data_IF_230584824860
#
_entry.id   IF_230584824860
#
_cell.length_a   1.000
_cell.length_b   1.000
_cell.length_c   1.000
_cell.angle_alpha   90.00
_cell.angle_beta   90.00
_cell.angle_gamma   90.00
#
_symmetry.space_group_name_H-M   'P 1'
#
loop_
_entity.id
_entity.type
_entity.pdbx_description
1 polymer ?
#
# COMPACT_ATOMS: atom_id res chain seq x y z
N UNK A 1 -16.24 -8.00 -4.63
CA UNK A 1 -15.51 -9.57 -4.69
C UNK A 1 -15.86 -10.86 -4.24
N UNK A 2 -16.58 -10.57 -3.27
CA UNK A 2 -17.29 -11.74 -2.31
C UNK A 2 -18.01 -12.41 -3.08
N UNK A 3 -18.93 -11.67 -3.93
CA UNK A 3 -19.72 -12.98 -4.85
C UNK A 3 -18.96 -13.09 -6.37
N UNK A 4 -17.62 -12.93 -6.25
CA UNK A 4 -16.68 -13.39 -7.61
C UNK A 4 -16.81 -12.02 -8.69
N UNK A 5 -17.69 -11.07 -8.54
CA UNK A 5 -17.35 -9.64 -9.30
C UNK A 5 -16.55 -8.97 -9.14
N UNK A 6 -15.14 -8.68 -9.86
CA UNK A 6 -14.18 -7.90 -9.65
C UNK A 6 -15.11 -6.46 -9.47
N UNK A 7 -14.35 -5.67 -9.06
CA UNK A 7 -15.01 -4.24 -8.87
C UNK A 7 -14.40 -3.36 -9.87
N UNK A 8 -15.06 -2.27 -10.23
CA UNK A 8 -14.30 -1.04 -11.07
C UNK A 8 -13.66 -0.29 -10.47
N UNK A 9 -13.15 0.45 -11.84
CA UNK A 9 -12.37 1.93 -11.85
C UNK A 9 -13.36 2.87 -10.32
N UNK A 10 -14.43 2.61 -11.21
CA UNK A 10 -15.98 3.80 -10.34
C UNK A 10 -15.79 3.16 -8.65
N UNK A 11 -15.73 1.81 -8.60
CA UNK A 11 -16.03 1.21 -7.61
C UNK A 11 -14.86 1.71 -6.39
N UNK A 12 -13.52 2.09 -6.91
CA UNK A 12 -12.40 2.07 -6.18
C UNK A 12 -12.33 3.51 -5.76
N UNK A 13 -13.00 4.68 -6.59
CA UNK A 13 -12.88 5.99 -6.66
C UNK A 13 -12.80 6.44 -4.81
N UNK A 14 -14.16 6.52 -4.62
CA UNK A 14 -14.37 7.01 -3.86
C UNK A 14 -13.61 5.79 -2.17
N UNK A 15 -13.29 4.91 -2.17
CA UNK A 15 -12.65 4.23 -1.39
C UNK A 15 -11.40 4.59 -1.08
N UNK A 16 -10.53 5.11 -1.93
CA UNK A 16 -9.26 5.60 -2.22
C UNK A 16 -9.08 6.69 -1.43
N UNK A 17 -10.30 7.57 -1.82
CA UNK A 17 -10.47 8.86 -1.01
C UNK A 17 -10.43 8.99 0.33
N UNK A 18 -12.08 7.95 0.62
CA UNK A 18 -11.24 7.59 1.91
C UNK A 18 -10.34 7.07 2.67
N UNK A 19 -10.01 6.35 1.76
CA UNK A 19 -9.03 5.69 2.65
C UNK A 19 -7.43 6.81 3.19
N UNK A 20 -7.28 7.51 2.02
CA UNK A 20 -6.35 8.73 2.15
C UNK A 20 -6.54 9.96 3.21
N UNK A 21 -8.37 10.28 3.42
CA UNK A 21 -8.59 11.09 4.63
C UNK A 21 -8.43 10.56 5.29
N UNK A 22 -8.96 9.62 6.13
CA UNK A 22 -8.79 8.66 7.25
C UNK A 22 -6.70 8.75 7.70
N UNK A 23 -6.31 7.97 6.64
CA UNK A 23 -4.77 8.18 6.97
C UNK A 23 -4.45 9.73 7.43
N UNK A 24 -4.35 10.90 6.34
CA UNK A 24 -4.58 12.08 6.84
C UNK A 24 -4.62 12.32 8.22
N UNK A 25 -6.19 12.25 8.53
CA UNK A 25 -6.75 12.45 9.72
C UNK A 25 -5.90 11.69 11.17
N UNK A 26 -5.52 10.38 10.83
CA UNK A 26 -4.87 10.15 11.71
C UNK A 26 -3.47 10.48 12.18
N UNK A 27 -3.08 11.25 11.21
CA UNK A 27 -1.79 11.87 11.71
C UNK A 27 -1.59 13.96 12.00
N UNK A 28 -3.02 14.01 12.38
CA UNK A 28 -4.00 15.58 12.74
C UNK A 28 -3.91 15.79 14.30
N UNK A 29 -3.53 16.14 14.74
CA UNK A 29 -3.86 16.60 15.93
C UNK A 29 -5.79 16.95 16.14
N UNK A 30 -6.06 15.77 17.07
CA UNK A 30 -7.70 15.44 17.22
C UNK A 30 -8.03 16.30 18.96
N UNK A 31 -9.06 16.79 19.08
CA UNK A 31 -9.12 16.77 20.96
C UNK A 31 -9.25 15.49 21.58
N UNK A 32 -9.72 14.59 20.45
CA UNK A 32 -9.26 13.20 21.65
C UNK A 32 -7.91 12.46 21.05
N UNK A 33 -6.90 13.02 20.48
CA UNK A 33 -5.82 12.97 20.02
C UNK A 33 -4.52 13.85 19.84
N UNK A 34 -4.38 15.01 21.20
CA UNK A 34 -3.30 15.84 20.73
C UNK A 34 -2.05 15.74 20.38
N UNK A 35 -1.61 14.19 20.66
CA UNK A 35 -0.28 13.86 20.11
C UNK A 35 -0.52 12.89 18.88
N UNK A 36 -0.84 13.23 17.47
CA UNK A 36 -0.22 11.69 16.69
C UNK A 36 0.34 11.61 16.34
N UNK A 37 0.98 10.35 15.84
CA UNK A 37 1.87 9.35 15.43
C UNK A 37 2.29 9.92 14.15
N UNK A 38 3.65 10.29 14.34
CA UNK A 38 4.31 10.47 13.23
C UNK A 38 4.40 9.87 11.81
N UNK A 39 3.70 8.50 11.87
CA UNK A 39 3.61 7.77 10.63
C UNK A 39 2.27 7.17 10.51
N UNK A 40 1.69 6.29 9.50
CA UNK A 40 0.68 5.54 9.33
C UNK A 40 0.76 4.84 8.47
N UNK A 41 0.58 3.25 8.23
CA UNK A 41 1.15 2.26 7.47
C UNK A 41 -0.66 1.72 7.22
N UNK A 42 -1.03 2.32 5.91
CA UNK A 42 -2.13 1.29 5.19
C UNK A 42 -1.92 0.34 4.65
N UNK A 43 -2.76 -0.83 4.06
CA UNK A 43 -2.81 -1.53 3.30
C UNK A 43 -3.56 -1.64 2.33
N UNK A 44 -3.14 -1.46 0.78
CA UNK A 44 -3.83 -1.35 -0.24
C UNK A 44 -3.37 -1.80 -0.81
N UNK A 45 -4.03 -2.71 -1.88
CA UNK A 45 -3.63 -3.11 -3.37
C UNK A 45 -3.04 -1.94 -4.46
N UNK A 46 -4.05 -1.03 -4.52
CA UNK A 46 -3.15 0.06 -5.42
C UNK A 46 -2.52 -0.29 -6.54
N UNK A 47 -2.94 -1.18 -7.28
CA UNK A 47 -2.88 -2.02 -8.57
C UNK A 47 -2.24 -0.91 -9.59
N UNK A 48 -3.09 0.36 -9.74
CA UNK A 48 -3.02 0.76 -11.04
C UNK A 48 -2.33 2.06 -10.68
N UNK A 49 -1.35 2.92 -11.40
CA UNK A 49 -0.35 3.95 -11.42
C UNK A 49 -1.84 4.79 -10.66
N UNK A 50 -2.49 5.00 -11.53
CA UNK A 50 -3.71 6.32 -11.17
C UNK A 50 -4.49 6.00 -9.68
N UNK A 51 -4.22 5.04 -9.17
CA UNK A 51 -4.40 5.00 -7.61
C UNK A 51 -3.62 5.10 -6.47
N UNK A 52 -2.61 5.16 -6.93
CA UNK A 52 -1.17 5.54 -6.16
C UNK A 52 -1.21 6.86 -6.06
N UNK A 53 -1.39 7.70 -7.55
CA UNK A 53 -1.56 9.14 -7.67
C UNK A 53 -2.90 9.88 -7.08
N UNK A 54 -4.18 8.77 -6.46
CA UNK A 54 -5.03 9.51 -5.76
C UNK A 54 -4.31 9.86 -4.25
N UNK A 55 -3.82 9.06 -3.83
CA UNK A 55 -3.41 8.40 -2.46
C UNK A 55 -1.80 9.98 -2.65
N UNK A 56 -1.19 10.07 -3.66
CA UNK A 56 -0.33 11.00 -3.24
C UNK A 56 -0.94 12.57 -3.75
N UNK A 57 -2.18 12.78 -3.76
CA UNK A 57 -2.60 14.08 -3.34
C UNK A 57 -2.57 14.18 -1.93
N UNK A 58 -2.10 13.16 -1.22
CA UNK A 58 -2.58 13.94 0.63
C UNK A 58 -1.21 14.70 0.48
N UNK A 59 -0.25 15.29 0.03
CA UNK A 59 0.65 16.04 0.15
C UNK A 59 0.07 17.66 -0.24
N UNK A 60 -0.74 17.86 -1.47
CA UNK A 60 -1.30 18.99 -1.59
C UNK A 60 -2.32 19.76 -0.50
N UNK A 61 -3.03 18.75 0.60
CA UNK A 61 -4.08 19.19 1.02
C UNK A 61 -3.17 19.32 2.79
N UNK A 62 -2.34 18.71 2.88
CA UNK A 62 -1.29 18.78 3.93
C UNK A 62 0.43 18.66 3.72
N UNK A 63 0.80 19.66 3.58
CA UNK A 63 2.84 19.53 2.99
C UNK A 63 3.73 18.63 3.98
N UNK A 64 2.86 18.49 5.03
CA UNK A 64 4.08 17.79 6.53
C UNK A 64 3.58 16.42 6.11
N UNK A 65 2.89 15.51 4.81
CA UNK A 65 2.26 14.48 4.75
C UNK A 65 3.23 14.04 3.58
N UNK A 66 4.56 12.66 3.64
CA UNK A 66 4.85 11.75 3.19
C UNK A 66 3.93 10.88 2.62
N UNK A 67 4.06 10.65 1.17
CA UNK A 67 3.43 9.50 0.82
C UNK A 67 4.46 8.40 0.21
N UNK A 68 4.67 7.22 0.80
CA UNK A 68 5.93 5.89 0.22
C UNK A 68 5.05 5.19 0.00
N UNK A 69 5.24 4.21 -0.81
CA UNK A 69 4.47 2.61 -1.13
C UNK A 69 6.01 1.68 -0.96
N UNK A 70 5.54 0.92 -0.47
CA UNK A 70 5.84 -0.62 -0.62
C UNK A 70 5.38 -1.68 -1.16
N UNK A 71 6.08 -2.17 -2.65
CA UNK A 71 5.32 -2.76 -3.40
C UNK A 71 6.01 -4.11 -3.44
N UNK A 72 4.89 -5.04 -2.69
CA UNK A 72 5.44 -6.39 -2.48
C UNK A 72 5.34 -7.22 -3.41
N UNK A 73 6.19 -7.69 -4.35
CA UNK A 73 6.28 -8.71 -5.54
C UNK A 73 6.77 -9.74 -5.16
N UNK A 74 5.74 -10.73 -5.77
CA UNK A 74 5.86 -12.12 -5.94
C UNK A 74 5.97 -12.35 -7.40
N UNK A 75 6.03 -13.66 -7.97
CA UNK A 75 5.62 -14.74 -9.20
C UNK A 75 4.16 -14.82 -8.96
N UNK A 76 3.73 -15.27 -9.81
CA UNK A 76 2.31 -15.89 -9.90
C UNK A 76 2.15 -17.24 -9.36
N UNK A 77 3.00 -17.81 -9.46
CA UNK A 77 3.62 -19.15 -8.98
C UNK A 77 3.39 -19.09 -7.78
N UNK A 78 3.77 -18.22 -6.86
CA UNK A 78 4.11 -17.66 -5.22
C UNK A 78 2.44 -17.57 -4.64
N UNK A 79 2.27 -16.30 -5.49
CA UNK A 79 1.02 -16.23 -4.86
C UNK A 79 -0.51 -16.88 -5.17
N UNK A 80 -0.08 -17.70 -5.99
CA UNK A 80 -1.36 -19.03 -6.43
C UNK A 80 -1.21 -20.53 -5.06
N UNK A 81 0.47 -20.31 -4.87
CA UNK A 81 0.45 -21.35 -4.03
C UNK A 81 0.51 -20.95 -2.50
N UNK A 82 0.51 -19.93 -2.18
CA UNK A 82 0.03 -19.27 -1.08
C UNK A 82 -1.46 -18.94 -0.79
N UNK A 83 -2.01 -18.93 -1.82
CA UNK A 83 -3.71 -18.29 -1.55
C UNK A 83 -4.16 -19.98 -1.96
N UNK A 84 -4.14 -21.23 -2.50
CA UNK A 84 -3.72 -22.26 -2.40
C UNK A 84 -4.07 -22.55 -0.90
N UNK A 85 -2.77 -22.59 -0.65
CA UNK A 85 -2.72 -23.13 0.84
C UNK A 85 -3.49 -22.61 2.38
N UNK A 86 -4.31 -21.43 1.64
CA UNK A 86 -5.71 -21.20 2.99
C UNK A 86 -6.64 -21.55 3.14
N UNK A 87 -6.61 -22.46 4.16
CA UNK A 87 -8.50 -22.82 4.24
C UNK A 87 -9.17 -21.47 4.47
N UNK A 88 -10.86 -21.69 4.11
CA UNK A 88 -11.83 -21.11 4.45
C UNK A 88 -11.40 -19.59 4.07
N UNK A 89 -10.68 -18.82 3.42
CA UNK A 89 -10.48 -17.63 2.52
C UNK A 89 -11.25 -17.44 1.24
N UNK A 90 -11.17 -16.38 1.74
CA UNK A 90 -12.67 -15.42 0.11
C UNK A 90 -11.43 -15.72 -0.89
N UNK A 91 -10.35 -15.21 -1.23
CA UNK A 91 -9.47 -14.66 -2.34
C UNK A 91 -9.41 -16.70 -2.91
N UNK A 92 -9.61 -16.81 -3.99
CA UNK A 92 -9.28 -17.90 -5.00
C UNK A 92 -8.33 -17.20 -6.14
N UNK A 93 -7.61 -18.78 -6.85
CA UNK A 93 -6.99 -18.58 -7.46
C UNK A 93 -7.41 -17.92 -8.93
N UNK A 94 -8.87 -17.58 -9.45
CA UNK A 94 -9.64 -16.47 -10.09
C UNK A 94 -9.31 -15.02 -9.93
N UNK A 95 -9.33 -14.79 -8.54
CA UNK A 95 -8.75 -13.34 -8.35
C UNK A 95 -7.32 -13.32 -8.15
N UNK A 96 -6.74 -13.92 -8.02
CA UNK A 96 -5.17 -13.35 -8.02
C UNK A 96 -4.84 -13.23 -9.66
N UNK A 97 -5.22 -13.99 -10.42
CA UNK A 97 -5.28 -14.16 -11.99
C UNK A 97 -5.52 -12.85 -12.47
N UNK A 98 -7.08 -11.85 -12.09
CA UNK A 98 -7.68 -10.97 -12.21
C UNK A 98 -7.00 -9.32 -11.55
N UNK A 99 -6.32 -9.12 -10.16
CA UNK A 99 -5.09 -8.63 -9.90
C UNK A 99 -4.19 -8.19 -10.19
N UNK A 100 -3.29 -9.66 -11.13
CA UNK A 100 -2.36 -9.41 -11.78
C UNK A 100 -2.26 -8.72 -13.16
N UNK A 101 -3.75 -9.34 -13.90
CA UNK A 101 -3.69 -8.66 -14.74
C UNK A 101 -4.45 -7.34 -15.07
N UNK A 102 -4.58 -6.79 -13.85
CA UNK A 102 -4.91 -5.19 -13.65
C UNK A 102 -3.29 -4.68 -12.65
N UNK A 103 -2.92 -5.36 -12.57
CA UNK A 103 -1.84 -4.64 -12.20
C UNK A 103 -0.55 -4.34 -13.24
N UNK A 104 -0.57 -2.44 -12.76
CA UNK A 104 0.51 -1.90 -13.10
C UNK A 104 1.50 -1.41 -12.26
N UNK A 105 2.63 -2.61 -13.17
CA UNK A 105 3.73 -2.41 -12.20
C UNK A 105 4.94 -1.19 -11.94
N UNK A 106 4.84 -0.75 -10.68
CA UNK A 106 5.54 1.00 -10.54
C UNK A 106 7.11 1.24 -11.05
N UNK A 107 7.01 0.84 -12.01
CA UNK A 107 8.39 0.90 -12.64
C UNK A 107 8.42 2.61 -12.58
N UNK A 108 10.16 3.33 -11.86
CA UNK A 108 10.23 4.96 -12.29
C UNK A 108 9.35 5.74 -11.75
N UNK A 109 8.64 5.14 -10.16
CA UNK A 109 7.73 5.94 -9.66
C UNK A 109 9.09 5.74 -8.12
N UNK A 110 9.61 7.15 -7.89
CA UNK A 110 10.71 7.42 -6.89
C UNK A 110 9.73 7.46 -5.66
N UNK A 111 9.09 7.21 -5.08
CA UNK A 111 7.83 7.22 -3.99
C UNK A 111 7.95 5.70 -3.76
N UNK A 112 7.79 4.54 -4.50
CA UNK A 112 7.97 3.54 -4.48
C UNK A 112 9.30 2.34 -4.24
N UNK A 113 9.55 1.84 -3.10
CA UNK A 113 10.45 0.63 -3.24
C UNK A 113 9.50 -0.58 -3.61
N UNK A 114 10.07 -1.56 -4.16
CA UNK A 114 9.77 -3.00 -4.40
C UNK A 114 10.29 -3.70 -3.28
N UNK A 115 9.87 -4.55 -2.87
CA UNK A 115 10.57 -6.08 -2.15
C UNK A 115 9.92 -7.24 -2.76
N UNK A 116 10.68 -7.66 -2.56
CA UNK A 116 10.40 -9.06 -3.10
C UNK A 116 10.01 -10.45 -2.28
N UNK A 117 8.91 -10.81 -2.04
CA UNK A 117 8.37 -11.31 -1.00
C UNK A 117 8.18 -12.37 -1.36
N UNK A 118 9.70 -13.84 -2.69
CA UNK A 118 9.74 -14.49 -2.34
C UNK A 118 10.48 -15.30 -1.02
N UNK A 119 10.99 -14.77 -0.65
CA UNK A 119 11.58 -14.50 0.41
C UNK A 119 10.80 -14.94 1.84
N UNK A 120 11.59 -15.71 2.61
CA UNK A 120 10.82 -16.09 3.96
C UNK A 120 9.90 -14.89 4.90
N UNK A 121 9.22 -14.90 5.31
CA UNK A 121 8.41 -14.11 5.98
C UNK A 121 9.57 -13.16 6.76
N UNK A 122 10.01 -13.56 7.73
CA UNK A 122 10.72 -12.22 8.57
C UNK A 122 11.73 -11.44 7.46
N UNK A 123 12.32 -12.17 6.38
CA UNK A 123 13.34 -11.43 5.96
C UNK A 123 12.49 -10.25 5.26
N UNK A 124 11.61 -10.64 4.49
CA UNK A 124 10.49 -9.51 4.13
C UNK A 124 10.30 -8.60 5.21
N UNK A 125 9.50 -8.84 6.37
CA UNK A 125 9.07 -7.94 7.03
C UNK A 125 10.44 -7.19 7.84
N UNK A 126 12.14 -7.68 7.94
CA UNK A 126 12.83 -7.00 7.91
C UNK A 126 13.18 -5.83 6.80
N UNK A 127 13.01 -6.32 5.88
CA UNK A 127 13.46 -5.43 4.62
C UNK A 127 11.88 -4.56 4.42
N UNK A 128 10.90 -4.74 4.41
CA UNK A 128 9.97 -3.88 4.37
C UNK A 128 9.97 -2.62 5.53
N UNK A 129 10.61 -3.40 6.97
CA UNK A 129 10.78 -2.03 8.01
C UNK A 129 12.12 -1.55 7.85
N UNK A 130 13.07 -1.73 7.39
CA UNK A 130 14.21 -1.12 6.83
C UNK A 130 14.00 0.51 6.01
N UNK A 131 13.05 -0.46 4.75
CA UNK A 131 12.09 0.65 3.77
C UNK A 131 11.45 2.42 4.72
N UNK A 132 10.80 1.75 5.28
CA UNK A 132 10.11 2.68 6.49
C UNK A 132 10.77 3.50 7.15
N UNK A 133 12.08 2.72 8.07
CA UNK A 133 13.13 3.28 8.41
C UNK A 133 14.08 4.34 7.70
N UNK A 134 14.15 4.42 6.29
CA UNK A 134 15.36 5.08 5.16
C UNK A 134 14.18 6.17 5.07
N UNK A 135 12.77 5.78 5.05
CA UNK A 135 11.60 7.18 4.55
C UNK A 135 11.55 8.26 5.63
N UNK A 136 11.60 7.17 6.90
CA UNK A 136 11.37 8.39 7.92
C UNK A 136 13.06 9.19 8.39
N UNK A 137 13.89 8.48 8.42
CA UNK A 137 15.03 8.44 8.30
C UNK A 137 15.59 9.62 7.52
N UNK A 138 15.73 9.28 6.33
CA UNK A 138 15.89 10.48 5.26
C UNK A 138 15.48 11.54 4.89
N UNK A 139 14.52 11.92 6.17
CA UNK A 139 13.72 13.40 6.35
C UNK A 139 14.34 14.09 7.53
N UNK A 140 15.28 13.44 8.74
CA UNK A 140 15.99 14.27 9.65
C UNK A 140 16.97 14.72 8.91
N UNK A 141 17.53 13.94 8.05
CA UNK A 141 18.95 14.30 7.35
C UNK A 141 18.37 15.51 6.28
N UNK A 142 17.33 15.70 6.20
CA UNK A 142 17.02 17.01 4.81
C UNK A 142 16.86 18.26 5.40
N UNK A 143 15.94 18.29 7.24
CA UNK A 143 15.94 19.09 8.05
C UNK A 143 17.35 19.79 8.65
N UNK A 144 18.17 19.40 9.22
CA UNK A 144 19.65 19.48 9.48
C UNK A 144 20.31 20.01 8.78
#
# INVERSE_FOLDING_TARGET
MATGTPLTDSDRWDWLCLLRAAAVTALSPSPTTPSPPNGVIVTCSALKRKYRDVMRVAPYHDPRVQVHFIFLSASEETLLARVGGRKGHYMGAGMVKSQLESLEVPVGERDVVIVDVGAGKEEVERRAVEVVRDAMGGERAKLA
#
